data_IF_404399841470
#
_entry.id   IF_404399841470
#
_cell.length_a   1.000
_cell.length_b   1.000
_cell.length_c   1.000
_cell.angle_alpha   90.00
_cell.angle_beta   90.00
_cell.angle_gamma   90.00
#
_symmetry.space_group_name_H-M   'P 1'
#
loop_
_entity.id
_entity.type
_entity.pdbx_description
1 polymer ?
#
# COMPACT_ATOMS: atom_id res chain seq x y z
N UNK A 1 52.31 -16.72 -35.55
CA UNK A 1 53.06 -18.34 -35.22
C UNK A 1 52.86 -18.63 -33.99
N UNK A 2 52.29 -19.36 -33.67
CA UNK A 2 52.27 -20.61 -32.87
C UNK A 2 51.10 -20.78 -31.99
N UNK A 3 49.97 -20.56 -31.44
CA UNK A 3 48.90 -22.03 -31.43
C UNK A 3 48.46 -21.87 -30.11
N UNK A 4 47.68 -21.12 -29.51
CA UNK A 4 46.73 -21.53 -28.59
C UNK A 4 46.11 -22.91 -28.72
N UNK A 5 46.12 -23.58 -27.59
CA UNK A 5 45.61 -24.90 -26.93
C UNK A 5 44.88 -24.39 -25.83
N UNK A 6 44.14 -24.25 -25.44
CA UNK A 6 43.37 -24.83 -23.68
C UNK A 6 42.60 -25.53 -24.47
N UNK A 7 42.26 -26.31 -23.41
CA UNK A 7 41.49 -27.22 -22.78
C UNK A 7 40.06 -27.28 -22.22
N UNK A 8 38.84 -26.87 -23.10
CA UNK A 8 38.48 -26.74 -22.92
C UNK A 8 37.25 -27.72 -21.89
N UNK A 9 36.57 -27.86 -20.41
CA UNK A 9 35.89 -29.04 -20.23
C UNK A 9 34.05 -28.68 -20.82
N UNK A 10 33.76 -28.97 -21.65
CA UNK A 10 32.56 -28.94 -22.05
C UNK A 10 32.11 -30.31 -21.96
N UNK A 11 30.70 -30.02 -21.25
CA UNK A 11 29.85 -31.09 -21.29
C UNK A 11 29.10 -30.60 -22.84
N UNK A 12 29.10 -31.44 -23.62
CA UNK A 12 27.98 -31.20 -25.23
C UNK A 12 26.54 -31.60 -24.41
N UNK A 13 25.88 -30.60 -24.77
CA UNK A 13 25.11 -30.33 -25.73
C UNK A 13 24.50 -28.61 -25.68
N UNK A 14 24.39 -28.51 -26.62
CA UNK A 14 23.59 -26.65 -26.83
C UNK A 14 24.26 -25.92 -26.06
N UNK A 15 25.05 -24.95 -27.09
CA UNK A 15 25.15 -23.49 -27.20
C UNK A 15 25.37 -22.47 -25.83
N UNK A 16 26.30 -21.83 -26.27
CA UNK A 16 26.41 -20.57 -25.74
C UNK A 16 26.96 -20.01 -24.17
N UNK A 17 28.04 -19.50 -24.50
CA UNK A 17 28.57 -18.69 -23.94
C UNK A 17 28.46 -17.93 -22.62
N UNK A 18 28.70 -18.52 -21.57
CA UNK A 18 29.56 -17.24 -20.39
C UNK A 18 30.20 -16.56 -20.22
N UNK A 19 29.37 -14.79 -20.30
CA UNK A 19 29.86 -14.27 -20.23
C UNK A 19 30.67 -13.96 -18.89
N UNK A 20 32.23 -13.30 -18.64
CA UNK A 20 32.73 -13.02 -17.33
C UNK A 20 31.80 -11.36 -17.28
N UNK A 21 30.82 -11.34 -16.43
CA UNK A 21 30.15 -10.34 -15.75
C UNK A 21 31.10 -10.48 -14.34
N UNK A 22 31.90 -9.42 -14.26
CA UNK A 22 32.49 -8.30 -13.27
C UNK A 22 30.78 -7.90 -12.44
N UNK A 23 30.11 -8.91 -11.97
CA UNK A 23 28.87 -8.28 -10.96
C UNK A 23 28.86 -7.46 -10.35
N UNK A 24 28.12 -6.26 -10.01
CA UNK A 24 28.10 -4.84 -8.93
C UNK A 24 28.33 -5.58 -7.68
N UNK A 25 29.69 -5.10 -7.22
CA UNK A 25 29.41 -5.24 -5.48
C UNK A 25 28.04 -4.41 -5.02
N UNK A 26 26.92 -5.60 -5.06
CA UNK A 26 25.75 -5.28 -4.04
C UNK A 26 26.34 -5.50 -2.79
N UNK A 27 26.92 -4.63 -2.13
CA UNK A 27 27.24 -4.42 -1.09
C UNK A 27 25.71 -4.11 -0.26
N UNK A 28 25.24 -5.34 0.03
CA UNK A 28 23.34 -5.32 0.77
C UNK A 28 24.02 -4.97 2.18
N UNK A 29 24.50 -3.80 2.01
CA UNK A 29 23.84 -3.31 4.08
C UNK A 29 22.55 -3.56 4.08
N UNK A 30 22.17 -4.78 4.64
CA UNK A 30 21.48 -4.70 4.90
C UNK A 30 20.63 -3.74 6.03
N UNK A 31 19.98 -2.79 5.26
CA UNK A 31 18.86 -1.95 5.84
C UNK A 31 18.18 -2.71 6.38
N UNK A 32 17.89 -3.52 7.25
CA UNK A 32 16.64 -4.23 7.59
C UNK A 32 15.84 -2.72 7.52
N UNK A 33 15.00 -2.70 6.53
CA UNK A 33 13.76 -2.12 6.60
C UNK A 33 12.99 -2.80 6.79
N UNK A 34 12.02 -2.33 7.80
CA UNK A 34 11.38 -2.82 7.98
C UNK A 34 9.86 -2.36 7.12
N UNK A 35 10.08 -3.05 6.25
CA UNK A 35 8.75 -3.00 5.03
C UNK A 35 7.72 -2.89 6.24
N UNK A 36 7.17 -1.76 6.24
CA UNK A 36 6.20 -0.65 6.97
C UNK A 36 4.89 -1.29 5.91
N UNK A 37 4.13 -2.06 6.96
CA UNK A 37 3.27 -2.85 5.97
C UNK A 37 1.33 -2.61 6.58
N UNK A 38 0.57 -2.67 5.42
CA UNK A 38 -0.30 -1.76 5.84
C UNK A 38 -1.17 -3.31 6.80
N UNK A 39 -0.81 -4.53 6.52
CA UNK A 39 -1.66 -5.51 7.54
C UNK A 39 -1.31 -4.96 8.94
N UNK A 40 -2.86 -5.55 9.37
CA UNK A 40 -2.97 -5.39 11.11
C UNK A 40 -1.98 -5.92 12.04
N UNK A 41 -1.19 -4.83 12.79
CA UNK A 41 0.04 -5.61 13.97
C UNK A 41 -0.87 -6.82 14.91
N UNK A 42 0.01 -7.54 14.63
CA UNK A 42 -0.78 -8.85 15.91
C UNK A 42 -0.30 -8.47 17.10
N UNK A 43 -1.06 -7.49 17.96
CA UNK A 43 -1.03 -6.97 19.25
C UNK A 43 -2.08 -6.65 19.99
N UNK A 44 -2.55 -7.52 20.76
CA UNK A 44 -3.62 -7.73 21.71
C UNK A 44 -3.24 -7.07 23.14
N UNK A 45 -4.07 -6.36 23.70
CA UNK A 45 -4.39 -6.42 25.38
C UNK A 45 -5.14 -7.73 25.95
N UNK A 46 -5.04 -8.23 26.94
CA UNK A 46 -5.51 -9.55 27.69
C UNK A 46 -5.60 -8.72 29.33
N UNK A 47 -6.36 -9.65 29.75
CA UNK A 47 -7.03 -9.24 31.10
C UNK A 47 -8.02 -8.19 31.45
N UNK A 48 -8.50 -8.42 32.52
CA UNK A 48 -9.34 -7.12 32.92
C UNK A 48 -8.96 -5.73 33.70
N UNK A 49 -7.88 -5.57 32.85
CA UNK A 49 -6.76 -4.49 33.74
C UNK A 49 -7.47 -3.29 32.55
N UNK A 50 -7.23 -1.73 32.52
CA UNK A 50 -6.94 -0.87 32.01
C UNK A 50 -5.89 0.59 31.81
N UNK A 51 -4.73 -0.59 32.04
CA UNK A 51 -3.26 -0.17 31.40
C UNK A 51 -2.99 0.17 30.39
N UNK A 52 -3.25 1.16 29.50
CA UNK A 52 -2.50 2.13 28.46
C UNK A 52 -1.08 1.58 28.06
N UNK A 53 -1.25 0.51 27.19
CA UNK A 53 0.38 -0.13 26.83
C UNK A 53 1.11 0.70 25.32
N UNK A 54 0.62 1.16 24.88
CA UNK A 54 0.68 1.97 23.20
C UNK A 54 -0.32 1.68 22.30
N UNK A 55 -0.13 1.95 21.16
CA UNK A 55 -0.97 2.06 20.24
C UNK A 55 -0.43 0.88 19.19
N UNK A 56 -1.28 0.30 18.20
CA UNK A 56 -1.45 -0.82 17.08
C UNK A 56 -1.71 -0.06 15.97
N UNK A 57 -1.56 -0.45 14.62
CA UNK A 57 -2.31 -0.53 13.68
C UNK A 57 -3.08 -1.96 13.59
N UNK A 58 -4.19 -1.30 13.32
CA UNK A 58 -5.46 -2.63 13.01
C UNK A 58 -5.78 -2.45 11.28
N UNK A 59 -4.51 -2.32 10.49
CA UNK A 59 -5.13 -2.07 8.90
C UNK A 59 -5.66 -0.70 8.47
N UNK A 60 -6.34 -0.19 9.16
CA UNK A 60 -6.86 1.64 8.75
C UNK A 60 -6.60 2.73 9.96
N UNK A 61 -6.84 2.24 10.97
CA UNK A 61 -6.12 2.89 12.20
C UNK A 61 -5.16 2.93 13.24
N UNK A 62 -4.68 3.71 13.92
CA UNK A 62 -3.93 3.42 14.69
C UNK A 62 -4.88 3.69 16.54
N UNK A 63 -4.75 1.87 16.99
CA UNK A 63 -6.08 1.74 18.13
C UNK A 63 -5.48 2.28 19.24
N UNK A 64 -5.67 1.82 20.31
CA UNK A 64 -5.18 2.01 21.75
C UNK A 64 -5.05 0.67 22.14
N UNK A 65 -4.10 -0.04 22.33
CA UNK A 65 -3.81 -1.48 23.67
C UNK A 65 -4.13 -1.08 24.92
N UNK A 66 -5.05 -1.94 25.48
CA UNK A 66 -5.07 -1.83 26.58
C UNK A 66 -4.92 -3.37 27.97
N UNK A 67 -5.21 -3.62 28.65
CA UNK A 67 -5.01 -4.47 29.28
C UNK A 67 -3.28 -4.62 30.43
N UNK A 68 -3.57 -6.21 31.19
CA UNK A 68 -2.83 -6.43 31.88
C UNK A 68 -1.66 -7.05 31.34
N UNK A 69 -1.61 -7.08 30.34
CA UNK A 69 -0.47 -7.84 28.95
C UNK A 69 -0.73 -7.54 27.92
N UNK A 70 0.49 -8.05 27.04
CA UNK A 70 0.21 -7.51 25.48
C UNK A 70 0.56 -9.44 25.21
N UNK A 71 -0.50 -9.91 24.35
CA UNK A 71 -0.10 -10.95 23.34
C UNK A 71 -0.01 -10.45 21.77
N UNK A 72 0.85 -11.31 21.21
CA UNK A 72 0.59 -11.22 19.94
C UNK A 72 2.36 -11.02 19.24
N UNK A 73 3.55 -10.93 18.22
CA UNK A 73 4.17 -11.17 17.49
C UNK A 73 4.51 -9.32 17.60
N UNK A 74 3.91 -8.54 17.88
CA UNK A 74 4.03 -7.21 17.56
C UNK A 74 4.14 -6.16 18.84
N UNK A 75 3.92 -6.98 19.64
CA UNK A 75 3.59 -6.14 21.45
C UNK A 75 5.19 -5.20 21.57
N UNK A 76 6.09 -5.76 20.63
CA UNK A 76 7.59 -5.01 21.24
C UNK A 76 7.51 -3.78 20.72
N UNK A 77 6.56 -3.44 19.63
CA UNK A 77 6.54 -2.49 18.35
C UNK A 77 5.39 -1.58 18.46
N UNK A 78 4.83 -1.39 19.65
CA UNK A 78 3.65 -0.65 20.09
C UNK A 78 4.60 0.92 19.91
N UNK A 79 3.75 1.89 19.03
CA UNK A 79 3.97 2.80 19.39
C UNK A 79 3.67 4.00 20.19
N UNK A 80 4.51 4.56 21.22
CA UNK A 80 4.09 5.29 21.75
C UNK A 80 2.84 6.66 21.73
N UNK A 81 2.62 7.24 20.20
CA UNK A 81 1.74 8.40 20.10
C UNK A 81 0.96 8.07 18.42
N UNK A 82 0.01 8.64 18.77
CA UNK A 82 -1.05 8.51 17.54
C UNK A 82 -0.64 8.70 15.85
N UNK A 83 0.54 10.31 16.56
CA UNK A 83 0.88 10.68 15.25
C UNK A 83 2.08 10.12 14.48
N UNK A 84 2.90 9.35 15.42
CA UNK A 84 4.46 8.69 15.04
C UNK A 84 3.22 7.15 13.74
N UNK A 85 2.55 6.48 14.58
CA UNK A 85 1.59 5.68 14.29
C UNK A 85 1.18 6.06 12.65
N UNK A 86 -0.02 7.28 12.98
CA UNK A 86 0.14 7.41 11.53
C UNK A 86 0.91 8.14 10.59
N UNK A 87 2.00 9.03 11.11
CA UNK A 87 2.94 8.89 10.23
C UNK A 87 3.90 8.19 9.32
N UNK A 88 3.61 6.53 10.28
CA UNK A 88 4.37 5.35 9.61
C UNK A 88 3.25 4.46 8.78
N UNK A 89 2.16 4.14 9.09
CA UNK A 89 1.21 3.94 7.91
C UNK A 89 0.61 4.92 7.10
N UNK A 90 0.89 6.02 6.90
CA UNK A 90 0.58 7.62 6.12
C UNK A 90 0.16 6.75 4.44
N UNK A 91 0.76 5.85 4.47
CA UNK A 91 0.53 4.74 3.08
C UNK A 91 -0.14 4.30 3.03
N UNK A 92 -0.94 3.75 4.40
CA UNK A 92 -1.81 2.76 4.34
C UNK A 92 -3.47 2.93 4.97
N UNK A 93 -3.93 4.39 4.82
CA UNK A 93 -4.80 5.20 4.52
C UNK A 93 -5.43 5.04 3.51
N UNK A 94 -5.71 4.06 2.63
CA UNK A 94 -5.84 4.13 1.60
C UNK A 94 -7.71 3.61 1.53
N UNK A 95 -8.26 4.19 2.23
CA UNK A 95 -10.10 4.60 1.94
C UNK A 95 -9.84 5.92 1.70
N UNK A 96 -10.90 6.11 0.44
CA UNK A 96 -10.80 7.46 -0.36
C UNK A 96 -11.42 8.53 1.36
N UNK A 97 -10.82 10.05 0.54
CA UNK A 97 -11.59 10.67 2.11
C UNK A 97 -12.89 10.82 1.87
N UNK A 98 -14.09 11.45 2.94
CA UNK A 98 -15.03 11.71 2.92
C UNK A 98 -14.94 13.04 2.32
N UNK A 99 -13.72 13.63 1.85
CA UNK A 99 -14.21 15.12 0.98
C UNK A 99 -14.90 14.74 -0.41
N UNK A 100 -15.67 15.82 -0.90
CA UNK A 100 -16.00 15.65 -2.70
C UNK A 100 -14.83 15.56 -3.44
N UNK A 101 -14.83 14.70 -4.23
CA UNK A 101 -14.14 13.96 -5.37
C UNK A 101 -13.95 15.33 -6.30
N UNK A 102 -12.99 15.78 -6.80
CA UNK A 102 -12.42 16.70 -7.61
C UNK A 102 -12.49 16.32 -9.10
N UNK A 103 -14.12 16.13 -9.57
CA UNK A 103 -14.23 15.14 -10.93
C UNK A 103 -15.50 15.87 -11.45
N UNK A 104 -15.44 16.22 -12.54
CA UNK A 104 -16.42 17.12 -13.24
C UNK A 104 -16.30 16.85 -14.59
N UNK A 105 -17.60 16.43 -15.50
CA UNK A 105 -17.74 15.81 -16.98
C UNK A 105 -17.95 17.81 -17.76
N UNK A 106 -17.37 17.28 -18.70
CA UNK A 106 -17.51 19.15 -19.67
C UNK A 106 -17.77 18.39 -21.08
N UNK A 107 -18.17 19.52 -21.37
CA UNK A 107 -19.07 19.82 -23.01
C UNK A 107 -20.82 18.75 -23.37
N UNK A 108 -20.74 19.54 -24.82
CA UNK A 108 -22.12 19.32 -24.41
C UNK A 108 -22.68 17.77 -25.43
N UNK A 109 -21.92 16.26 -24.74
CA UNK A 109 -22.73 15.42 -24.91
C UNK A 109 -23.03 14.57 -23.64
N UNK A 110 -23.44 13.61 -23.70
CA UNK A 110 -23.70 12.56 -22.43
C UNK A 110 -22.96 11.03 -22.70
N UNK A 111 -21.95 11.35 -22.83
CA UNK A 111 -20.66 10.10 -22.39
C UNK A 111 -21.00 9.72 -20.79
N UNK A 112 -21.14 8.45 -20.58
CA UNK A 112 -20.99 8.29 -18.99
C UNK A 112 -19.38 7.97 -18.81
N UNK A 113 -18.92 8.61 -17.66
CA UNK A 113 -17.51 8.21 -17.49
C UNK A 113 -17.02 7.21 -16.22
N UNK A 114 -18.03 7.20 -15.44
CA UNK A 114 -17.78 6.69 -13.92
C UNK A 114 -18.89 7.34 -12.46
N UNK A 115 -18.55 7.16 -11.92
CA UNK A 115 -19.16 8.17 -10.50
C UNK A 115 -18.70 8.47 -9.36
N UNK A 116 -18.55 9.41 -8.94
CA UNK A 116 -17.74 10.34 -8.14
C UNK A 116 -18.44 10.97 -6.89
N UNK A 117 -17.54 10.74 -5.59
CA UNK A 117 -18.20 10.66 -4.37
C UNK A 117 -18.12 12.49 -4.55
N UNK A 118 -19.19 13.00 -4.09
CA UNK A 118 -19.94 14.42 -3.85
C UNK A 118 -19.46 14.87 -2.48
N UNK A 119 -19.33 14.13 -1.59
CA UNK A 119 -19.36 14.25 -0.18
C UNK A 119 -20.00 13.40 0.56
N UNK A 120 -21.17 13.08 -0.12
CA UNK A 120 -22.77 12.37 0.45
C UNK A 120 -23.14 11.42 -0.39
N UNK A 121 -22.41 10.97 -1.10
CA UNK A 121 -23.35 10.31 -2.45
C UNK A 121 -22.05 10.22 -2.99
N UNK A 122 -22.82 8.86 -3.85
CA UNK A 122 -21.81 8.76 -5.39
C UNK A 122 -22.42 8.97 -6.85
N UNK A 123 -21.83 10.31 -7.26
CA UNK A 123 -22.88 10.89 -8.54
C UNK A 123 -22.08 10.28 -10.03
N UNK A 124 -22.85 10.21 -11.02
CA UNK A 124 -22.48 9.84 -11.87
C UNK A 124 -22.26 11.02 -13.03
N UNK A 125 -21.03 11.03 -13.05
CA UNK A 125 -20.00 11.80 -13.94
C UNK A 125 -20.54 11.62 -15.74
N UNK A 126 -21.06 12.70 -16.39
CA UNK A 126 -21.36 12.30 -17.91
C UNK A 126 -20.75 14.11 -18.76
N UNK A 127 -19.84 13.89 -19.98
CA UNK A 127 -19.38 14.76 -20.80
C UNK A 127 -18.61 14.34 -21.65
N UNK A 128 -17.70 15.05 -22.29
CA UNK A 128 -16.92 14.84 -23.32
C UNK A 128 -15.63 14.70 -22.90
N UNK A 129 -15.34 15.30 -21.77
CA UNK A 129 -14.22 15.11 -21.06
C UNK A 129 -14.48 14.96 -19.61
N UNK A 130 -13.37 14.73 -19.07
CA UNK A 130 -13.37 14.56 -17.16
C UNK A 130 -12.00 15.80 -17.08
N UNK A 131 -12.53 16.79 -16.20
CA UNK A 131 -11.73 17.67 -15.79
C UNK A 131 -11.55 17.54 -14.55
N UNK A 132 -10.44 17.83 -13.27
CA UNK A 132 -10.16 17.71 -12.19
C UNK A 132 -9.06 16.69 -11.87
N UNK A 133 -8.62 16.83 -10.53
CA UNK A 133 -7.37 15.65 -9.97
C UNK A 133 -7.79 14.31 -10.12
N UNK A 134 -9.28 14.19 -9.88
CA UNK A 134 -9.76 12.82 -9.39
C UNK A 134 -10.75 11.68 -10.49
N UNK A 135 -9.94 12.54 -11.89
CA UNK A 135 -10.62 11.64 -13.18
C UNK A 135 -10.40 10.26 -13.47
N UNK A 136 -9.19 10.40 -12.99
CA UNK A 136 -8.42 8.74 -13.05
C UNK A 136 -9.11 7.87 -11.77
N UNK A 137 -9.71 7.94 -10.93
CA UNK A 137 -10.26 7.90 -9.68
C UNK A 137 -11.68 7.06 -9.82
N UNK A 138 -12.69 7.17 -10.75
CA UNK A 138 -13.97 7.31 -10.77
C UNK A 138 -14.13 5.78 -10.85
N UNK A 139 -15.47 5.90 -10.07
CA UNK A 139 -15.83 4.04 -9.94
C UNK A 139 -16.33 3.85 -11.29
N UNK A 140 -16.56 2.33 -11.52
CA UNK A 140 -17.12 1.39 -12.47
C UNK A 140 -18.49 1.38 -12.19
N UNK A 141 -19.18 1.48 -10.45
CA UNK A 141 -20.18 0.94 -10.32
C UNK A 141 -20.37 2.16 -8.67
N UNK A 142 -22.31 1.60 -8.62
CA UNK A 142 -22.53 2.26 -7.33
C UNK A 142 -21.93 1.78 -6.52
N UNK A 143 -22.14 0.36 -6.35
CA UNK A 143 -22.05 -0.40 -5.47
C UNK A 143 -20.52 -0.37 -4.39
N UNK A 144 -19.21 -0.12 -5.52
CA UNK A 144 -18.35 0.10 -5.18
C UNK A 144 -18.11 1.29 -4.21
N UNK A 145 -18.01 2.41 -5.08
CA UNK A 145 -18.54 3.51 -4.86
C UNK A 145 -18.98 4.08 -3.18
N UNK A 146 -19.89 3.44 -3.04
CA UNK A 146 -20.33 3.31 -1.76
C UNK A 146 -19.98 2.39 -0.71
N UNK A 147 -19.43 1.51 -1.03
CA UNK A 147 -18.41 0.36 -0.37
C UNK A 147 -17.48 0.99 0.50
N UNK A 148 -16.81 1.82 -0.60
CA UNK A 148 -15.34 2.74 -0.42
C UNK A 148 -15.38 3.83 0.59
N UNK A 149 -17.09 4.54 0.48
CA UNK A 149 -17.26 5.50 1.37
C UNK A 149 -18.13 5.33 2.29
N UNK A 150 -18.12 3.98 2.43
CA UNK A 150 -19.28 3.27 3.77
C UNK A 150 -19.43 4.14 5.35
N UNK A 151 -18.13 4.75 5.21
CA UNK A 151 -17.56 5.40 7.00
C UNK A 151 -18.23 6.66 6.62
N UNK A 152 -18.34 7.39 5.49
CA UNK A 152 -18.13 8.58 5.13
C UNK A 152 -20.49 8.53 5.68
#
# INVERSE_FOLDING_TARGET
>A
MNRHFWTIGCAAATMLLAACSTGPNTDSTSAFETELSCDPMDAQGEGMCEMYMGLAWDGSNCIGISGCSCVGADCDELYDSPDECQADHAQCSSGPSCDPMDAQGEGMCALYMGLAWDGSSCIGISGCSCVGADCDELYDSPDECQADHADC
#
